data_IF_954579099692
#
_entry.id   IF_954579099692
#
_cell.length_a   1.000
_cell.length_b   1.000
_cell.length_c   1.000
_cell.angle_alpha   90.00
_cell.angle_beta   90.00
_cell.angle_gamma   90.00
#
_symmetry.space_group_name_H-M   'P 1'
#
loop_
_entity.id
_entity.type
_entity.pdbx_description
1 polymer ?
#
# COMPACT_ATOMS: atom_id res chain seq x y z
N UNK A 1 -36.61 -1.51 -69.50
CA UNK A 1 -35.39 -1.20 -69.02
C UNK A 1 -35.69 -1.70 -67.62
N UNK A 2 -35.01 -2.67 -66.95
CA UNK A 2 -35.35 -2.95 -65.54
C UNK A 2 -34.00 -2.67 -64.74
N UNK A 3 -34.44 -2.07 -63.48
CA UNK A 3 -33.77 -1.68 -62.67
C UNK A 3 -32.84 -2.46 -61.29
N UNK A 4 -31.41 -2.41 -61.64
CA UNK A 4 -30.64 -3.42 -60.77
C UNK A 4 -30.42 -2.89 -59.41
N UNK A 5 -30.67 -3.47 -58.53
CA UNK A 5 -31.11 -3.33 -57.09
C UNK A 5 -29.43 -3.89 -56.64
N UNK A 6 -28.41 -3.19 -56.22
CA UNK A 6 -27.49 -3.72 -55.90
C UNK A 6 -27.60 -4.10 -54.29
N UNK A 7 -27.41 -5.30 -54.06
CA UNK A 7 -27.54 -5.86 -52.77
C UNK A 7 -26.07 -5.71 -52.12
N UNK A 8 -25.93 -5.20 -50.99
CA UNK A 8 -24.75 -4.68 -50.26
C UNK A 8 -24.89 -6.17 -49.06
N UNK A 9 -23.88 -7.32 -48.81
CA UNK A 9 -23.63 -7.76 -47.95
C UNK A 9 -23.05 -7.33 -46.96
N UNK A 10 -23.29 -7.72 -45.69
CA UNK A 10 -22.81 -7.64 -44.48
C UNK A 10 -21.51 -7.82 -44.19
N UNK A 11 -20.23 -7.46 -43.90
CA UNK A 11 -19.24 -7.24 -44.00
C UNK A 11 -19.03 -8.33 -42.44
N UNK A 12 -18.84 -9.74 -42.08
CA UNK A 12 -18.71 -9.87 -40.74
C UNK A 12 -17.05 -9.40 -40.60
N UNK A 13 -17.30 -8.91 -39.00
CA UNK A 13 -16.65 -8.26 -38.13
C UNK A 13 -15.63 -9.40 -37.86
N UNK A 14 -14.73 -10.49 -38.00
CA UNK A 14 -13.89 -11.03 -37.44
C UNK A 14 -13.26 -10.25 -35.77
N UNK A 15 -13.93 -10.96 -34.85
CA UNK A 15 -13.53 -10.68 -33.75
C UNK A 15 -11.84 -10.72 -33.19
N UNK A 16 -11.18 -10.16 -33.29
CA UNK A 16 -9.74 -10.27 -32.96
C UNK A 16 -9.68 -10.95 -31.79
N UNK A 17 -9.13 -12.58 -31.62
CA UNK A 17 -9.10 -12.95 -30.38
C UNK A 17 -7.19 -12.30 -30.18
N UNK A 18 -7.98 -11.90 -28.54
CA UNK A 18 -6.81 -11.27 -28.05
C UNK A 18 -6.01 -12.07 -27.87
N UNK A 19 -4.57 -12.03 -28.25
CA UNK A 19 -3.67 -13.26 -27.68
C UNK A 19 -3.51 -12.90 -26.59
N UNK A 20 -3.23 -13.97 -25.63
CA UNK A 20 -2.68 -13.96 -24.12
C UNK A 20 -1.32 -13.25 -24.48
N UNK A 21 -1.12 -11.99 -23.27
CA UNK A 21 0.04 -11.32 -23.36
C UNK A 21 1.09 -12.25 -23.06
N UNK A 22 2.07 -12.61 -23.52
CA UNK A 22 3.51 -13.27 -23.31
C UNK A 22 4.11 -12.46 -22.60
N UNK A 23 4.07 -13.41 -21.26
CA UNK A 23 5.01 -12.75 -19.86
C UNK A 23 6.36 -12.71 -20.74
N UNK A 24 6.72 -11.66 -20.89
CA UNK A 24 7.93 -11.65 -21.11
C UNK A 24 9.07 -12.45 -20.11
N UNK A 25 10.53 -12.57 -20.28
CA UNK A 25 11.24 -13.31 -19.56
C UNK A 25 11.32 -12.78 -18.12
N UNK A 26 10.85 -13.62 -16.81
CA UNK A 26 11.07 -13.69 -15.79
C UNK A 26 12.31 -13.37 -15.47
N UNK A 27 12.02 -11.71 -14.84
CA UNK A 27 13.14 -11.10 -14.35
C UNK A 27 13.70 -11.75 -13.04
N UNK A 28 14.86 -11.98 -13.33
CA UNK A 28 15.55 -12.98 -11.79
C UNK A 28 15.33 -11.96 -10.80
N UNK A 29 14.45 -12.40 -9.73
CA UNK A 29 14.88 -11.86 -8.57
C UNK A 29 15.28 -11.15 -8.18
N UNK A 30 15.22 -10.00 -7.28
CA UNK A 30 16.63 -8.77 -7.36
C UNK A 30 16.75 -9.41 -5.52
N UNK A 31 18.07 -8.94 -5.03
CA UNK A 31 18.15 -9.26 -3.73
C UNK A 31 17.21 -8.61 -2.78
N UNK A 32 16.01 -6.94 -3.34
CA UNK A 32 15.63 -6.80 -2.27
C UNK A 32 14.49 -6.87 -2.29
N UNK A 33 13.88 -7.92 -3.40
CA UNK A 33 12.79 -8.71 -3.73
C UNK A 33 12.89 -9.85 -3.21
N UNK A 34 13.89 -10.52 -2.93
CA UNK A 34 14.23 -11.85 -1.78
C UNK A 34 13.80 -11.63 -0.58
N UNK A 35 14.52 -10.03 0.00
CA UNK A 35 14.44 -9.18 1.15
C UNK A 35 13.09 -8.99 1.45
N UNK A 36 12.07 -8.45 0.78
CA UNK A 36 10.78 -7.98 0.69
C UNK A 36 10.05 -9.15 1.22
N UNK A 37 10.00 -10.34 0.14
CA UNK A 37 9.65 -11.94 0.33
C UNK A 37 9.90 -12.24 2.07
N UNK A 38 11.08 -11.92 2.06
CA UNK A 38 11.58 -12.54 3.70
C UNK A 38 11.09 -11.55 4.81
N UNK A 39 10.72 -10.57 4.47
CA UNK A 39 10.18 -9.31 5.54
C UNK A 39 8.73 -9.76 5.69
N UNK A 40 8.06 -9.84 4.54
CA UNK A 40 6.60 -10.01 4.37
C UNK A 40 6.33 -11.08 5.68
N UNK A 41 6.90 -12.61 5.06
CA UNK A 41 7.24 -13.92 5.97
C UNK A 41 7.17 -13.58 7.19
N UNK A 42 8.09 -12.73 7.65
CA UNK A 42 8.67 -12.52 9.13
C UNK A 42 7.41 -11.67 10.28
N UNK A 43 6.82 -11.17 9.10
CA UNK A 43 5.97 -9.81 9.73
C UNK A 43 4.63 -11.43 10.03
N UNK A 44 4.54 -12.47 9.68
CA UNK A 44 3.80 -13.51 9.71
C UNK A 44 2.16 -13.30 9.38
N UNK A 45 1.63 -12.11 8.74
CA UNK A 45 -0.18 -11.36 9.17
C UNK A 45 -0.34 -12.17 7.29
N UNK A 46 -0.90 -13.32 7.35
CA UNK A 46 -1.59 -13.70 5.85
C UNK A 46 -0.29 -13.43 4.75
N UNK A 47 0.83 -13.98 4.51
CA UNK A 47 2.12 -13.49 3.78
C UNK A 47 1.40 -13.98 2.79
N UNK A 48 1.07 -14.76 2.38
CA UNK A 48 0.55 -15.77 0.67
C UNK A 48 -0.10 -14.56 0.10
N UNK A 49 -1.41 -13.84 1.01
CA UNK A 49 -2.01 -13.08 0.36
C UNK A 49 -1.38 -11.61 0.19
N UNK A 50 -0.85 -10.87 1.27
CA UNK A 50 -0.22 -9.95 1.01
C UNK A 50 1.00 -10.06 0.00
N UNK A 51 1.63 -10.91 -0.16
CA UNK A 51 2.53 -11.40 -1.20
C UNK A 51 1.96 -11.36 -2.30
N UNK A 52 0.72 -11.82 -3.03
CA UNK A 52 0.00 -11.66 -3.94
C UNK A 52 -0.17 -10.55 -4.37
N UNK A 53 -0.82 -9.96 -3.81
CA UNK A 53 -1.59 -8.35 -3.86
C UNK A 53 -0.31 -7.21 -4.00
N UNK A 54 0.79 -7.22 -3.20
CA UNK A 54 2.11 -6.67 -3.62
C UNK A 54 2.85 -6.86 -4.86
N UNK A 55 2.37 -8.47 -5.10
CA UNK A 55 2.79 -8.54 -7.05
C UNK A 55 2.10 -8.16 -8.29
N UNK A 56 1.27 -8.56 -7.57
CA UNK A 56 0.37 -7.66 -8.50
C UNK A 56 0.32 -6.11 -9.05
N UNK A 57 0.18 -5.52 -7.43
CA UNK A 57 0.49 -3.92 -7.79
C UNK A 57 1.67 -3.46 -8.32
N UNK A 58 2.83 -4.29 -7.75
CA UNK A 58 4.38 -4.50 -8.56
C UNK A 58 4.49 -4.74 -10.41
N UNK A 59 3.48 -5.03 -10.64
CA UNK A 59 3.16 -5.59 -12.06
C UNK A 59 4.77 -5.68 -12.63
N UNK A 60 4.69 -6.64 -12.19
CA UNK A 60 7.02 -7.46 -12.74
C UNK A 60 7.81 -6.34 -12.48
N UNK A 61 7.56 -4.95 -12.00
CA UNK A 61 9.03 -4.12 -11.48
C UNK A 61 9.23 -4.58 -10.38
N UNK A 62 11.09 -4.59 -10.38
CA UNK A 62 11.33 -4.79 -8.81
C UNK A 62 11.73 -3.83 -7.86
N UNK A 63 11.57 -4.09 -6.38
CA UNK A 63 11.33 -3.46 -5.53
C UNK A 63 13.39 -2.91 -5.64
N UNK A 64 13.26 -1.42 -5.55
CA UNK A 64 14.67 -0.33 -5.10
C UNK A 64 14.65 -0.54 -3.64
N UNK A 65 13.91 0.00 -2.93
CA UNK A 65 13.79 -0.43 -1.60
C UNK A 65 12.46 -0.55 -1.06
N UNK A 66 12.06 -1.20 0.39
CA UNK A 66 11.07 -1.53 1.12
C UNK A 66 11.12 -1.31 2.39
N UNK A 67 9.95 -1.17 3.34
CA UNK A 67 9.37 -1.21 4.14
C UNK A 67 8.00 -1.96 4.95
N UNK A 68 8.32 -2.85 5.82
CA UNK A 68 7.22 -3.83 6.13
C UNK A 68 6.98 -3.28 7.80
N UNK A 69 5.59 -2.91 8.04
CA UNK A 69 5.61 -2.87 9.34
C UNK A 69 4.01 -3.54 9.67
N UNK A 70 4.35 -4.29 11.04
CA UNK A 70 3.13 -4.74 11.26
C UNK A 70 2.89 -4.37 12.42
N UNK A 71 1.53 -4.25 12.80
CA UNK A 71 0.64 -3.64 14.61
C UNK A 71 -0.32 -4.65 14.86
N UNK A 72 -0.39 -5.18 16.12
CA UNK A 72 -1.25 -5.70 16.71
C UNK A 72 -2.13 -4.84 17.85
N UNK A 73 -3.12 -4.21 17.45
CA UNK A 73 -3.95 -3.46 18.38
C UNK A 73 -4.62 -4.98 19.15
N UNK A 74 -5.08 -4.43 20.49
CA UNK A 74 -5.45 -5.23 21.35
C UNK A 74 -6.29 -4.56 22.27
N UNK A 75 -7.88 -4.95 21.78
CA UNK A 75 -9.31 -4.45 22.38
C UNK A 75 -9.53 -5.31 23.40
N UNK A 76 -10.87 -4.78 24.24
CA UNK A 76 -11.05 -5.76 25.27
C UNK A 76 -11.53 -7.05 24.67
N UNK A 77 -11.74 -7.21 23.93
CA UNK A 77 -12.71 -7.99 23.18
C UNK A 77 -12.15 -8.91 22.31
N UNK A 78 -11.60 -8.31 21.73
CA UNK A 78 -10.61 -8.45 19.79
C UNK A 78 -9.32 -7.74 19.94
N UNK A 79 -8.40 -9.05 18.81
CA UNK A 79 -7.27 -7.74 18.77
C UNK A 79 -7.38 -7.63 16.42
N UNK A 80 -6.70 -6.91 16.39
CA UNK A 80 -7.00 -6.67 15.04
C UNK A 80 -5.72 -6.49 14.53
N UNK A 81 -5.01 -6.96 13.54
CA UNK A 81 -3.60 -6.85 12.95
C UNK A 81 -4.18 -6.45 11.85
N UNK A 82 -2.51 -5.18 12.07
CA UNK A 82 -2.73 -4.52 10.80
C UNK A 82 -1.09 -4.87 10.13
N UNK A 83 -0.91 -5.09 8.41
CA UNK A 83 0.53 -4.60 7.85
C UNK A 83 0.21 -3.39 6.99
N UNK A 84 1.44 -2.96 6.53
CA UNK A 84 1.48 -1.78 5.75
C UNK A 84 2.55 -2.23 5.27
N UNK A 85 2.88 -2.77 4.24
CA UNK A 85 3.64 -2.75 3.44
C UNK A 85 4.01 -1.65 2.48
N UNK A 86 5.28 -0.84 2.08
CA UNK A 86 5.71 0.20 1.42
C UNK A 86 6.71 -0.04 0.28
N UNK A 87 6.56 -0.20 -1.06
CA UNK A 87 7.93 -0.24 -1.99
C UNK A 87 7.72 0.47 -2.97
N UNK A 88 9.32 1.08 -2.95
CA UNK A 88 9.80 2.36 -3.56
C UNK A 88 9.99 1.13 -4.85
N UNK A 89 9.63 1.52 -6.61
CA UNK A 89 10.24 0.82 -8.02
C UNK A 89 10.15 2.23 -8.56
N UNK A 90 11.30 1.73 -9.34
CA UNK A 90 11.30 3.23 -10.54
C UNK A 90 10.66 4.67 -9.99
N UNK A 91 9.63 5.25 -10.31
CA UNK A 91 9.43 6.57 -9.95
C UNK A 91 8.30 6.21 -9.76
N UNK A 92 7.56 5.34 -8.92
CA UNK A 92 6.76 4.74 -8.07
C UNK A 92 6.86 4.53 -6.52
N UNK A 93 5.89 4.83 -5.75
CA UNK A 93 5.88 4.16 -4.34
C UNK A 93 4.55 3.07 -4.02
N UNK A 94 4.46 2.10 -4.02
CA UNK A 94 3.28 0.91 -3.92
C UNK A 94 2.98 1.23 -2.21
N UNK A 95 2.25 1.29 -1.80
CA UNK A 95 1.67 1.24 -0.56
C UNK A 95 0.45 0.07 -0.65
N UNK A 96 0.52 -1.11 0.26
CA UNK A 96 -0.32 -2.14 0.91
C UNK A 96 -0.34 -2.64 2.06
N UNK A 97 -2.02 -1.97 2.40
CA UNK A 97 -2.62 -2.10 3.69
C UNK A 97 -3.29 -3.47 4.05
N UNK A 98 -3.24 -4.23 4.76
CA UNK A 98 -4.46 -5.71 5.16
C UNK A 98 -4.42 -4.87 6.54
N UNK A 99 -5.61 -5.08 6.73
CA UNK A 99 -6.33 -4.82 8.25
C UNK A 99 -7.39 -6.21 8.22
N UNK A 100 -7.53 -7.22 9.40
CA UNK A 100 -8.31 -8.20 9.88
C UNK A 100 -9.63 -7.86 10.94
N UNK A 101 -10.44 -8.19 10.61
CA UNK A 101 -11.71 -7.61 11.50
C UNK A 101 -12.30 -8.80 11.65
N UNK A 102 -12.54 -9.18 13.00
CA UNK A 102 -13.60 -10.04 13.47
C UNK A 102 -14.99 -9.50 13.51
N UNK A 103 -15.95 -10.76 12.47
CA UNK A 103 -17.25 -10.29 12.38
C UNK A 103 -17.92 -11.15 13.60
N UNK A 104 -18.32 -10.55 14.74
CA UNK A 104 -19.18 -11.15 15.91
C UNK A 104 -20.48 -11.62 15.30
N UNK A 105 -20.48 -12.67 15.28
CA UNK A 105 -22.12 -12.96 14.90
C UNK A 105 -22.43 -13.68 13.59
N UNK A 106 -21.09 -13.83 12.72
CA UNK A 106 -20.69 -14.09 11.19
C UNK A 106 -20.37 -15.82 11.43
N UNK A 107 -20.62 -16.39 10.57
CA UNK A 107 -20.39 -18.16 10.59
C UNK A 107 -18.89 -18.05 9.93
N UNK A 108 -18.15 -17.27 9.70
CA UNK A 108 -17.32 -17.12 8.57
C UNK A 108 -15.83 -16.72 8.92
N UNK A 109 -16.19 -16.19 10.19
CA UNK A 109 -15.33 -15.28 11.73
C UNK A 109 -14.21 -14.44 10.79
N UNK A 110 -12.99 -14.07 10.31
CA UNK A 110 -12.28 -13.59 10.48
C UNK A 110 -12.52 -12.74 9.32
N UNK A 111 -12.24 -11.74 8.68
CA UNK A 111 -12.45 -10.74 7.41
C UNK A 111 -11.10 -10.11 7.47
N UNK A 112 -10.13 -10.13 6.51
CA UNK A 112 -9.27 -9.66 5.58
C UNK A 112 -9.57 -8.20 4.81
N UNK A 113 -9.35 -7.30 4.77
CA UNK A 113 -9.41 -6.17 3.98
C UNK A 113 -7.76 -5.74 3.73
N UNK A 114 -7.68 -5.86 2.09
CA UNK A 114 -6.39 -5.75 1.75
C UNK A 114 -6.63 -4.16 0.62
N UNK A 115 -6.18 -2.82 0.62
CA UNK A 115 -6.04 -1.86 -0.59
C UNK A 115 -4.72 -1.87 -0.32
N UNK A 116 -4.57 -1.43 -1.69
CA UNK A 116 -3.62 -1.53 -2.28
C UNK A 116 -3.33 0.00 -3.50
N UNK A 117 -2.58 1.22 -3.43
CA UNK A 117 -2.07 1.98 -4.16
C UNK A 117 -0.86 2.20 -4.60
N UNK A 118 -0.66 2.39 -6.09
CA UNK A 118 0.48 3.10 -6.71
C UNK A 118 0.64 4.62 -6.87
N UNK A 119 1.44 5.12 -6.22
CA UNK A 119 1.49 7.04 -5.95
C UNK A 119 2.58 7.23 -7.05
N UNK A 120 2.66 7.81 -7.98
CA UNK A 120 3.80 8.46 -8.60
C UNK A 120 4.69 9.55 -7.84
N UNK A 121 6.08 9.15 -7.90
CA UNK A 121 6.89 10.14 -6.46
C UNK A 121 6.89 11.29 -6.41
N UNK A 122 6.67 11.88 -8.07
CA UNK A 122 5.67 13.50 -8.30
C UNK A 122 4.50 14.08 -7.66
N UNK A 123 3.90 13.02 -7.13
CA UNK A 123 2.34 13.35 -6.65
C UNK A 123 2.95 13.00 -4.64
N UNK A 124 3.67 13.18 -4.46
CA UNK A 124 3.76 13.06 -3.44
C UNK A 124 4.00 14.77 -3.29
N UNK A 125 2.98 15.06 -1.73
CA UNK A 125 3.15 16.51 -1.36
C UNK A 125 4.18 16.51 -0.44
N UNK A 126 4.49 16.23 0.46
CA UNK A 126 5.48 15.93 1.92
C UNK A 126 6.00 14.55 1.59
N UNK A 127 7.28 14.21 2.39
CA UNK A 127 7.79 13.39 3.24
C UNK A 127 8.83 14.02 4.09
N UNK A 128 8.27 13.65 5.23
CA UNK A 128 9.00 14.39 6.35
C UNK A 128 9.87 13.31 7.49
N UNK A 129 10.83 13.47 7.70
CA UNK A 129 11.49 12.63 8.27
C UNK A 129 11.83 13.28 9.48
N UNK A 130 12.11 12.12 10.57
CA UNK A 130 12.20 12.98 12.07
C UNK A 130 13.14 11.90 12.62
N UNK A 131 14.89 11.77 13.60
CA UNK A 131 15.46 11.29 14.11
C UNK A 131 15.70 11.28 15.95
N UNK A 132 15.06 10.29 16.42
CA UNK A 132 15.89 10.54 18.06
C UNK A 132 17.29 10.00 17.85
N UNK A 133 17.47 10.76 19.17
CA UNK A 133 18.90 10.30 19.59
C UNK A 133 19.52 10.41 21.01
N UNK A 134 19.81 9.45 21.64
CA UNK A 134 19.81 9.18 23.23
C UNK A 134 20.77 10.40 23.36
N UNK A 135 21.05 10.77 24.26
CA UNK A 135 22.23 11.06 24.51
C UNK A 135 23.34 12.23 23.19
N UNK A 136 22.12 13.51 22.80
CA UNK A 136 23.06 13.95 21.86
C UNK A 136 24.17 14.84 22.13
N UNK A 137 25.01 15.29 23.37
CA UNK A 137 26.11 15.53 23.94
C UNK A 137 27.18 14.57 23.60
N UNK A 138 26.69 13.49 23.38
CA UNK A 138 27.87 12.37 23.31
C UNK A 138 27.87 11.62 21.59
N UNK A 139 27.01 12.68 20.78
CA UNK A 139 26.75 12.36 19.07
C UNK A 139 28.63 11.99 18.70
N UNK A 140 29.05 10.48 17.50
CA UNK A 140 29.87 10.99 17.14
C UNK A 140 29.42 10.76 15.67
N UNK A 141 29.83 11.51 15.02
CA UNK A 141 29.00 11.28 13.75
C UNK A 141 29.76 10.30 12.58
N UNK A 142 28.89 8.93 12.13
CA UNK A 142 29.37 8.06 11.79
C UNK A 142 29.45 6.76 12.46
N UNK A 143 28.80 7.00 13.71
CA UNK A 143 28.73 5.41 14.62
C UNK A 143 28.05 5.61 15.26
N UNK A 144 27.29 6.59 15.43
CA UNK A 144 26.21 7.30 16.42
C UNK A 144 24.70 6.86 15.87
N UNK A 145 23.91 6.03 15.85
CA UNK A 145 22.38 5.43 15.13
C UNK A 145 21.32 6.16 15.84
N UNK A 146 20.28 6.62 15.15
CA UNK A 146 19.05 6.92 15.83
C UNK A 146 18.95 5.85 16.60
N UNK A 147 18.20 5.89 17.84
CA UNK A 147 17.13 5.24 18.72
C UNK A 147 15.61 4.99 18.29
N UNK A 148 15.23 6.19 17.12
CA UNK A 148 14.34 6.22 17.02
C UNK A 148 14.34 6.80 15.45
N UNK A 149 13.28 6.96 14.59
CA UNK A 149 12.89 6.94 13.39
C UNK A 149 11.22 7.49 12.81
N UNK A 150 10.75 8.28 12.67
CA UNK A 150 9.53 8.40 12.28
C UNK A 150 10.15 9.47 10.92
N UNK A 151 8.66 8.99 9.77
CA UNK A 151 8.75 9.48 8.89
C UNK A 151 7.01 9.26 8.04
N UNK A 152 6.59 10.62 7.81
CA UNK A 152 5.49 10.84 7.66
C UNK A 152 5.50 11.35 5.68
N UNK A 153 4.76 10.07 5.27
CA UNK A 153 4.29 10.60 3.54
C UNK A 153 3.11 11.28 3.45
N UNK A 154 2.94 12.26 2.40
CA UNK A 154 1.51 12.81 1.83
C UNK A 154 1.23 13.00 0.83
N UNK A 155 0.82 12.35 0.05
CA UNK A 155 0.29 12.59 -1.55
C UNK A 155 -1.48 13.20 -1.97
N UNK A 156 -1.13 13.54 -2.66
CA UNK A 156 -2.96 14.61 -3.44
C UNK A 156 -3.43 13.03 -4.03
N UNK A 157 -4.93 12.79 -4.02
CA UNK A 157 -5.77 11.74 -4.60
C UNK A 157 -6.35 10.94 -3.81
N UNK A 158 -5.68 10.32 -3.01
CA UNK A 158 -6.19 9.08 -1.67
C UNK A 158 -7.30 9.72 -0.86
N UNK A 159 -8.37 9.25 -0.81
CA UNK A 159 -9.22 9.74 0.28
C UNK A 159 -9.45 8.34 1.00
N UNK A 160 -9.49 8.51 2.32
CA UNK A 160 -9.85 7.50 2.84
C UNK A 160 -11.71 7.76 3.56
N UNK A 161 -12.58 6.99 2.81
CA UNK A 161 -13.64 7.20 2.77
C UNK A 161 -14.35 5.65 3.78
N UNK A 162 -15.15 6.32 5.00
CA UNK A 162 -15.39 5.74 5.89
C UNK A 162 -17.11 5.80 5.97
N UNK A 163 -17.63 4.82 5.36
CA UNK A 163 -19.13 4.94 5.04
C UNK A 163 -20.16 4.00 6.02
N UNK A 164 -21.09 4.73 6.63
CA UNK A 164 -22.19 3.95 7.41
C UNK A 164 -24.03 4.04 6.63
N UNK A 165 -24.66 3.11 7.34
CA UNK A 165 -25.92 3.95 6.42
C UNK A 165 -26.24 5.03 7.24
N UNK A 166 -26.84 5.92 6.85
CA UNK A 166 -27.53 7.36 7.17
C UNK A 166 -29.17 6.52 7.89
N UNK A 167 -29.39 7.33 8.74
CA UNK A 167 -30.58 6.98 9.70
C UNK A 167 -31.42 8.12 9.98
N UNK A 168 -32.80 8.26 10.25
CA UNK A 168 -33.54 9.32 11.01
C UNK A 168 -34.41 8.92 12.04
N UNK A 169 -34.56 9.79 13.21
CA UNK A 169 -35.51 9.56 14.18
C UNK A 169 -36.12 9.33 14.06
N UNK A 170 -36.53 8.83 13.20
CA UNK A 170 -38.13 8.11 13.15
C UNK A 170 -37.98 6.59 13.23
N UNK A 171 -38.44 6.24 14.34
CA UNK A 171 -38.53 4.43 14.03
C UNK A 171 -39.68 4.08 13.44
N UNK A 172 -40.31 4.43 12.46
CA UNK A 172 -41.72 4.13 11.63
C UNK A 172 -41.18 4.51 10.60
N UNK A 173 -39.90 5.10 9.83
CA UNK A 173 -40.00 5.54 8.56
C UNK A 173 -38.58 3.95 7.60
N UNK A 174 -39.18 3.86 6.70
CA UNK A 174 -38.63 2.85 6.34
C UNK A 174 -38.01 3.92 4.84
N UNK A 175 -37.57 4.84 4.59
CA UNK A 175 -37.25 5.66 3.55
C UNK A 175 -35.59 4.96 3.56
N UNK A 176 -35.46 5.12 2.02
CA UNK A 176 -33.57 5.05 2.01
C UNK A 176 -32.87 6.25 2.27
N UNK A 177 -32.56 5.97 3.39
CA UNK A 177 -31.46 7.74 3.73
C UNK A 177 -30.00 7.36 2.85
N UNK A 178 -29.58 6.72 2.43
CA UNK A 178 -28.33 6.46 1.62
C UNK A 178 -27.34 6.27 2.67
N UNK A 179 -26.58 6.53 2.69
CA UNK A 179 -25.12 6.87 3.61
C UNK A 179 -24.36 7.86 3.75
N UNK A 180 -23.88 7.92 5.02
CA UNK A 180 -23.32 9.25 5.86
C UNK A 180 -21.77 8.75 6.18
N UNK A 181 -21.34 9.51 6.03
CA UNK A 181 -19.95 9.00 6.40
C UNK A 181 -18.82 10.41 6.92
N UNK A 182 -17.10 10.04 6.52
CA UNK A 182 -16.07 10.69 6.91
C UNK A 182 -15.17 10.66 5.88
N UNK A 183 -14.81 11.59 4.35
CA UNK A 183 -13.67 11.38 4.13
C UNK A 183 -12.65 12.25 4.27
N UNK A 184 -11.43 11.41 4.41
CA UNK A 184 -10.08 12.13 4.67
C UNK A 184 -9.09 12.43 3.83
N UNK A 185 -8.23 12.68 4.00
CA UNK A 185 -7.05 12.52 3.26
C UNK A 185 -6.17 11.21 3.63
N UNK A 186 -5.87 10.69 2.74
CA UNK A 186 -4.58 9.21 3.36
C UNK A 186 -3.36 10.31 3.39
N UNK A 187 -2.48 9.94 4.29
CA UNK A 187 -1.24 10.00 5.05
C UNK A 187 -0.61 8.63 5.45
N UNK A 188 0.13 8.53 5.67
CA UNK A 188 1.09 7.35 6.02
C UNK A 188 2.38 8.21 7.44
N UNK A 189 2.18 7.97 8.44
CA UNK A 189 2.60 7.79 9.70
C UNK A 189 3.71 6.71 9.52
N UNK A 190 4.76 6.92 9.80
CA UNK A 190 5.52 5.24 10.51
C UNK A 190 6.27 6.07 11.74
N UNK A 191 6.08 5.32 12.47
CA UNK A 191 7.37 5.29 13.70
C UNK A 191 7.69 3.93 14.38
N UNK A 192 9.30 4.08 14.19
CA UNK A 192 9.88 2.93 15.08
C UNK A 192 11.19 3.25 15.90
N UNK A 193 10.72 2.55 16.81
CA UNK A 193 11.81 2.71 18.34
C UNK A 193 12.45 1.34 18.37
N UNK A 194 13.88 1.51 18.61
CA UNK A 194 14.60 0.56 19.25
C UNK A 194 14.24 -0.31 20.63
N UNK A 195 13.49 0.10 21.36
CA UNK A 195 13.21 -0.33 22.31
C UNK A 195 11.54 -1.12 21.95
N UNK A 196 11.22 -0.18 21.43
CA UNK A 196 9.82 -1.56 20.45
C UNK A 196 10.20 -2.69 19.34
N UNK A 197 10.71 -2.08 18.49
CA UNK A 197 10.92 -3.09 17.06
C UNK A 197 12.55 -3.46 17.14
N UNK A 198 13.05 -2.95 18.58
CA UNK A 198 14.56 -3.33 17.99
C UNK A 198 15.23 -2.55 17.18
N UNK A 199 17.18 -2.50 17.08
CA UNK A 199 17.81 -1.58 17.04
C UNK A 199 17.48 -1.88 15.12
N UNK A 200 17.56 -3.33 14.68
CA UNK A 200 17.67 -3.77 12.93
C UNK A 200 15.84 -2.86 12.66
N UNK A 201 15.25 -3.21 12.81
CA UNK A 201 13.87 -2.02 12.39
C UNK A 201 13.98 -0.92 12.22
N UNK A 202 14.77 -0.10 13.49
CA UNK A 202 15.65 1.48 12.90
C UNK A 202 16.08 1.63 11.91
N UNK A 203 16.72 0.20 11.79
CA UNK A 203 17.99 0.67 10.63
C UNK A 203 17.58 0.48 9.09
N UNK A 204 16.58 -0.91 8.81
CA UNK A 204 15.41 -1.00 8.21
C UNK A 204 14.27 0.49 7.26
N UNK A 205 14.07 1.09 8.52
CA UNK A 205 13.42 2.24 8.35
C UNK A 205 13.74 3.84 7.53
N UNK A 206 15.35 3.63 8.65
CA UNK A 206 16.28 4.50 7.79
C UNK A 206 16.46 4.51 6.42
N UNK A 207 16.93 3.04 6.12
CA UNK A 207 17.20 2.68 5.01
C UNK A 207 16.26 3.41 4.25
N UNK A 208 15.36 2.81 4.12
CA UNK A 208 14.09 2.76 3.31
C UNK A 208 13.75 4.73 2.81
N UNK A 209 13.05 5.22 4.51
CA UNK A 209 12.98 6.66 3.87
C UNK A 209 14.64 7.54 3.45
N UNK A 210 15.89 7.10 3.31
CA UNK A 210 16.80 7.70 2.95
C UNK A 210 16.68 7.33 1.73
N UNK A 211 16.20 6.04 1.16
CA UNK A 211 16.13 5.53 -0.42
C UNK A 211 14.77 6.36 -1.37
N UNK A 212 13.63 6.75 -0.08
CA UNK A 212 12.09 7.45 -0.73
C UNK A 212 12.64 8.64 -0.75
N UNK A 213 13.49 9.84 0.12
CA UNK A 213 13.85 10.62 0.55
C UNK A 213 14.53 11.19 -1.05
N UNK A 214 15.55 10.31 -1.28
CA UNK A 214 16.20 10.53 -2.36
C UNK A 214 15.93 10.02 -4.00
N UNK A 215 15.00 9.49 -3.99
CA UNK A 215 13.71 9.16 -5.52
C UNK A 215 13.09 10.42 -5.51
N UNK A 216 12.39 10.46 -4.55
CA UNK A 216 11.64 12.06 -4.35
C UNK A 216 12.43 13.11 -5.15
N UNK A 217 13.62 13.50 -4.19
CA UNK A 217 14.95 14.59 -4.91
C UNK A 217 14.81 14.70 -6.06
N UNK A 218 14.75 13.67 -6.86
CA UNK A 218 15.43 13.27 -8.39
C UNK A 218 13.92 13.52 -9.39
N UNK A 219 12.85 12.72 -8.85
CA UNK A 219 11.95 13.10 -9.75
C UNK A 219 11.27 14.07 -9.76
N UNK A 220 11.32 15.27 -8.54
CA UNK A 220 11.35 16.50 -8.95
C UNK A 220 11.77 17.18 -9.81
N UNK A 221 13.01 17.14 -10.13
CA UNK A 221 13.61 17.69 -11.46
C UNK A 221 13.70 17.33 -12.59
N UNK A 222 12.89 16.53 -12.83
CA UNK A 222 12.45 16.00 -14.32
C UNK A 222 10.94 17.20 -14.68
#
# INVERSE_FOLDING_TARGET
MPNRRNAHAPQSRRARRQTPHERGPMNTPTPEREQLVADIKHAGFYPDLVLEVVDEALADMNPDAHFVQHETHFSRDDFHRHITVMVLCGDFIVFAHLDDQHLEGDAQGTVAHVSVEAVHLSDLNAVTMSYGFSQPQAYNAGSTAPTEISFQIAWTGSLHVELAPAGCQDPQCNADHGYTGDARREDIAVRVSATADGPESVQRAQHFARALHRARMYATRR
#
